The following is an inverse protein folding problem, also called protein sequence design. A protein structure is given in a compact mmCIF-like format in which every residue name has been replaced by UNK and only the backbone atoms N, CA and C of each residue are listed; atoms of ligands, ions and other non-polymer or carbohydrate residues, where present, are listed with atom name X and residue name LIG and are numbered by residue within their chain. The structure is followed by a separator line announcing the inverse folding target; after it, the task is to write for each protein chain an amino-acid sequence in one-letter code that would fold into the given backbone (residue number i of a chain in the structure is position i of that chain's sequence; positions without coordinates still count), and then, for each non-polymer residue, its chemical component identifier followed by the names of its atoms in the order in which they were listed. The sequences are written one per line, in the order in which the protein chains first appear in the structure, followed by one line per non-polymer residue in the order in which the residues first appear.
data_IF_674969507849
#
_entry.id   IF_674969507849
#
_cell.length_a   1.000
_cell.length_b   1.000
_cell.length_c   1.000
_cell.angle_alpha   90.00
_cell.angle_beta   90.00
_cell.angle_gamma   90.00
#
_symmetry.space_group_name_H-M   'P 1'
#
loop_
_entity.id
_entity.type
_entity.pdbx_description
1 polymer ?
#
# COMPACT_ATOMS: atom_id res chain seq x y z
N UNK A 1 9.00 -5.23 15.90
CA UNK A 1 8.36 -3.91 15.01
C UNK A 1 7.31 -4.02 14.34
N UNK A 2 6.11 -3.16 14.12
CA UNK A 2 4.69 -3.60 13.58
C UNK A 2 4.59 -2.99 12.55
N UNK A 3 4.19 -3.50 10.87
CA UNK A 3 3.55 -2.93 10.28
C UNK A 3 2.04 -3.03 9.69
N UNK A 4 1.75 -1.78 9.68
CA UNK A 4 -0.13 -1.40 8.87
C UNK A 4 0.06 -2.30 7.36
N UNK A 5 -1.05 -2.92 7.25
CA UNK A 5 -0.48 -3.28 5.97
C UNK A 5 -1.82 -2.96 5.06
N UNK A 6 -1.84 -2.21 4.12
CA UNK A 6 -2.66 -1.53 3.01
C UNK A 6 -3.42 -2.71 2.30
N UNK A 7 -4.62 -2.17 2.02
CA UNK A 7 -5.59 -3.57 1.32
C UNK A 7 -6.70 -2.71 0.64
N UNK A 8 -7.31 -3.21 -0.02
CA UNK A 8 -8.32 -2.61 -1.04
C UNK A 8 -8.41 -3.17 -2.74
N UNK A 9 -8.11 -4.54 -3.03
CA UNK A 9 -7.64 -5.09 -4.21
C UNK A 9 -7.34 -3.47 -5.31
N UNK A 10 -7.72 -3.05 -6.61
CA UNK A 10 -7.39 -2.07 -7.02
C UNK A 10 -9.04 -1.14 -7.46
N UNK A 11 -9.46 -0.97 -5.94
CA UNK A 11 -10.35 0.00 -5.71
C UNK A 11 -9.53 1.42 -5.42
N UNK A 12 -9.60 2.67 -6.06
CA UNK A 12 -8.58 3.48 -5.58
C UNK A 12 -9.52 4.44 -4.41
N UNK A 13 -10.47 4.13 -4.36
CA UNK A 13 -11.39 4.65 -3.18
C UNK A 13 -11.40 3.63 -1.46
N UNK A 14 -10.89 2.55 -2.01
CA UNK A 14 -10.85 1.95 -0.69
C UNK A 14 -9.65 1.95 0.09
N UNK A 15 -8.98 2.21 -0.99
CA UNK A 15 -7.14 1.77 -1.15
C UNK A 15 -6.60 3.45 0.05
N UNK A 16 -7.67 4.77 -0.64
CA UNK A 16 -6.77 5.51 0.14
C UNK A 16 -7.77 6.11 1.25
N UNK A 17 -8.88 5.49 1.37
CA UNK A 17 -9.24 5.61 3.29
C UNK A 17 -8.75 4.73 3.97
N UNK A 18 -8.48 3.32 3.37
CA UNK A 18 -7.47 2.28 4.27
C UNK A 18 -6.58 2.82 4.91
N UNK A 19 -5.25 3.59 3.58
CA UNK A 19 -4.13 4.39 4.57
C UNK A 19 -4.10 5.37 4.89
N UNK A 20 -5.38 5.94 4.82
CA UNK A 20 -5.26 7.24 5.88
C UNK A 20 -5.72 6.26 7.00
N UNK A 21 -6.21 5.47 6.91
CA UNK A 21 -7.34 4.92 8.78
C UNK A 21 -6.01 4.08 9.33
N UNK A 22 -4.82 3.55 8.44
CA UNK A 22 -4.10 2.97 9.05
C UNK A 22 -3.07 3.52 9.67
N UNK A 23 -2.80 4.82 9.08
CA UNK A 23 -1.44 6.35 9.20
C UNK A 23 -1.49 6.84 10.55
N UNK A 24 -2.91 6.79 10.61
CA UNK A 24 -3.39 7.20 12.05
C UNK A 24 -2.98 6.65 13.19
N UNK A 25 -2.41 4.80 13.14
CA UNK A 25 -1.96 3.92 14.31
C UNK A 25 -0.51 4.20 14.71
N UNK A 26 0.17 4.96 13.45
CA UNK A 26 1.36 5.30 14.13
C UNK A 26 2.81 4.44 14.65
N UNK A 27 2.67 3.34 13.47
CA UNK A 27 3.16 1.86 13.49
C UNK A 27 4.83 2.38 12.90
N UNK A 28 5.56 1.02 13.22
CA UNK A 28 7.00 1.55 12.70
C UNK A 28 7.15 1.66 11.02
N UNK A 29 6.14 0.97 10.34
CA UNK A 29 6.29 0.97 8.88
C UNK A 29 4.60 0.76 8.33
N UNK A 30 4.49 0.97 7.30
CA UNK A 30 3.49 0.75 6.34
C UNK A 30 3.70 -0.21 5.11
N UNK A 31 2.61 -1.39 4.59
CA UNK A 31 2.96 -2.10 3.95
C UNK A 31 1.96 -1.91 2.67
N UNK A 32 2.17 -2.23 0.97
CA UNK A 32 0.83 -2.48 -0.05
C UNK A 32 0.61 -3.71 0.19
N UNK A 33 -0.32 -4.05 0.79
CA UNK A 33 -0.05 -5.73 0.54
C UNK A 33 -1.14 -6.32 -0.47
N UNK A 34 -1.65 -7.33 -0.98
CA UNK A 34 -2.82 -8.09 -2.31
C UNK A 34 -2.18 -7.13 -3.64
N UNK A 35 -1.43 -6.90 -3.65
CA UNK A 35 -0.70 -6.76 -5.49
C UNK A 35 0.23 -7.38 -6.27
N UNK A 36 0.29 -8.99 -6.11
CA UNK A 36 0.78 -9.53 -6.44
C UNK A 36 -0.06 -11.11 -6.73
N UNK A 37 -1.31 -10.69 -7.03
CA UNK A 37 -2.23 -11.99 -7.05
C UNK A 37 -2.88 -12.13 -8.50
N UNK A 38 -2.63 -11.12 -9.49
CA UNK A 38 -3.12 -11.67 -10.94
C UNK A 38 -3.65 -10.34 -11.57
N UNK A 39 -3.02 -9.53 -11.17
CA UNK A 39 -2.92 -8.17 -11.62
C UNK A 39 -2.53 -7.72 -12.66
N UNK A 40 -2.88 -6.71 -13.65
CA UNK A 40 -1.46 -6.13 -14.21
C UNK A 40 -0.47 -5.07 -13.43
N UNK A 41 0.87 -4.89 -14.25
CA UNK A 41 1.93 -4.16 -13.63
C UNK A 41 1.16 -2.92 -14.10
N UNK A 42 0.70 -2.49 -14.51
CA UNK A 42 -0.11 -0.83 -14.90
C UNK A 42 -1.20 -0.62 -13.65
N UNK A 43 -1.62 -1.80 -12.70
CA UNK A 43 -2.88 -1.99 -11.84
C UNK A 43 -2.41 -1.65 -10.70
N UNK A 44 -0.90 -2.56 -10.75
CA UNK A 44 0.12 -2.25 -9.64
C UNK A 44 0.78 -1.16 -9.03
N UNK A 45 1.07 -0.14 -10.40
CA UNK A 45 1.44 1.04 -10.43
C UNK A 45 0.52 1.88 -10.46
N UNK A 46 -0.90 2.05 -11.07
CA UNK A 46 -1.56 2.95 -10.73
C UNK A 46 -2.36 2.63 -9.12
N UNK A 47 -2.12 1.70 -8.36
CA UNK A 47 -2.57 1.83 -6.85
C UNK A 47 -1.50 2.17 -6.19
N UNK A 48 -0.19 2.11 -6.61
CA UNK A 48 1.02 2.83 -5.77
C UNK A 48 1.08 3.90 -5.90
N UNK A 49 0.72 4.90 -7.59
CA UNK A 49 0.37 6.28 -7.03
C UNK A 49 -0.95 6.41 -6.48
N UNK A 50 -1.68 6.15 -6.10
CA UNK A 50 -2.78 6.51 -5.38
C UNK A 50 -2.34 6.43 -4.21
N UNK A 51 -1.98 5.46 -3.78
CA UNK A 51 -1.63 5.08 -2.16
C UNK A 51 -0.76 5.66 -1.38
N UNK A 52 0.31 5.80 -2.07
CA UNK A 52 2.04 5.84 -1.25
C UNK A 52 1.86 7.60 -0.94
N UNK A 53 1.43 8.27 -1.29
CA UNK A 53 0.92 9.78 -0.75
C UNK A 53 0.31 9.89 0.13
N UNK A 54 -0.63 8.75 0.53
CA UNK A 54 -1.38 9.03 2.04
C UNK A 54 -0.41 8.56 2.78
N UNK A 55 0.31 7.90 2.58
CA UNK A 55 1.17 6.63 3.87
C UNK A 55 1.92 7.43 4.29
N UNK A 56 2.95 7.80 5.68
CA UNK A 56 3.65 8.35 6.14
C UNK A 56 5.38 8.63 5.52
N UNK A 57 5.77 9.57 4.88
CA UNK A 57 6.64 9.45 4.32
C UNK A 57 8.17 9.44 4.91
N UNK A 58 8.11 9.67 6.27
CA UNK A 58 8.97 9.16 7.01
C UNK A 58 9.26 8.08 7.75
N UNK A 59 8.44 6.73 7.46
CA UNK A 59 8.39 5.30 7.70
C UNK A 59 8.50 4.68 5.99
N UNK A 60 9.41 3.29 6.41
CA UNK A 60 9.23 2.99 5.49
C UNK A 60 8.31 1.93 4.48
N UNK A 61 8.42 2.13 3.47
CA UNK A 61 7.02 1.50 2.72
C UNK A 61 7.74 0.51 2.09
N UNK A 62 7.09 -0.27 2.59
CA UNK A 62 7.01 -2.07 2.05
C UNK A 62 6.01 -2.80 0.63
N UNK A 63 6.66 -2.97 -0.13
CA UNK A 63 5.60 -3.51 -1.33
C UNK A 63 5.56 -5.13 -1.35
N UNK A 64 4.68 -5.73 -0.71
CA UNK A 64 4.51 -7.10 -0.61
C UNK A 64 3.96 -8.02 -1.58
N UNK A 65 5.42 -8.90 -1.50
CA UNK A 65 5.35 -10.20 -2.90
C UNK A 65 5.58 -9.97 -4.41
N UNK A 66 6.16 -8.03 -4.63
CA UNK A 66 6.26 -8.45 -5.73
C UNK A 66 7.92 -8.14 -6.04
N UNK A 67 8.02 -9.04 -7.63
CA UNK A 67 9.44 -9.51 -7.70
C UNK A 67 9.62 -9.97 -9.26
N UNK A 68 10.03 -8.97 -9.92
CA UNK A 68 10.98 -9.04 -11.28
C UNK A 68 11.62 -7.79 -11.53
N UNK A 69 12.65 -7.57 -11.70
CA UNK A 69 13.76 -6.68 -11.86
C UNK A 69 13.10 -5.36 -12.86
#
# INVERSE_FOLDING_TARGET
MLFGINQGAIYDDIRVDHAKRISELELDGYAVGGLAVGESHEEMYHVLDKVVPYLPQHKPTYLMGVGTP
#
